data_IF_076162715316
#
_entry.id   IF_076162715316
#
_cell.length_a   1.000
_cell.length_b   1.000
_cell.length_c   1.000
_cell.angle_alpha   90.00
_cell.angle_beta   90.00
_cell.angle_gamma   90.00
#
_symmetry.space_group_name_H-M   'P 1'
#
loop_
_entity.id
_entity.type
_entity.pdbx_description
1 polymer ?
#
# COMPACT_ATOMS: atom_id res chain seq x y z
N UNK A 1 91.12 -4.55 -53.35
CA UNK A 1 89.87 -3.90 -52.29
C UNK A 1 89.03 -3.21 -52.53
N UNK A 2 87.94 -3.64 -53.14
CA UNK A 2 87.23 -2.23 -53.94
C UNK A 2 85.66 -3.19 -52.39
N UNK A 3 85.27 -2.13 -51.87
CA UNK A 3 84.56 -1.77 -50.84
C UNK A 3 83.14 -1.14 -51.28
N UNK A 4 82.21 -1.39 -52.07
CA UNK A 4 80.69 -1.16 -52.09
C UNK A 4 80.16 -0.93 -51.03
N UNK A 5 79.75 0.69 -50.35
CA UNK A 5 78.77 1.65 -49.51
C UNK A 5 77.84 1.86 -50.24
N UNK A 6 76.44 1.02 -50.33
CA UNK A 6 75.44 1.14 -50.88
C UNK A 6 74.24 2.12 -50.30
N UNK A 7 74.17 3.74 -50.12
CA UNK A 7 73.54 4.37 -49.76
C UNK A 7 72.59 4.04 -50.17
N UNK A 8 71.32 3.19 -49.66
CA UNK A 8 69.78 3.00 -49.43
C UNK A 8 69.16 4.36 -48.81
N UNK A 9 68.84 5.31 -49.80
CA UNK A 9 67.81 6.24 -49.75
C UNK A 9 66.34 5.68 -49.41
N UNK A 10 66.22 5.81 -48.01
CA UNK A 10 64.93 5.34 -47.82
C UNK A 10 63.99 6.52 -48.36
N UNK A 11 62.80 5.97 -49.24
CA UNK A 11 61.37 6.33 -49.56
C UNK A 11 60.56 7.32 -48.92
N UNK A 12 60.79 7.62 -47.82
CA UNK A 12 59.21 8.36 -46.97
C UNK A 12 59.14 9.89 -46.74
N UNK A 13 58.45 9.94 -47.13
CA UNK A 13 58.52 11.77 -46.81
C UNK A 13 58.71 12.69 -45.83
N UNK A 14 59.57 13.70 -46.02
CA UNK A 14 60.46 14.47 -44.78
C UNK A 14 59.44 14.40 -43.80
N UNK A 15 58.23 14.24 -43.85
CA UNK A 15 57.25 14.82 -42.37
C UNK A 15 57.02 13.64 -41.71
N UNK A 16 57.30 12.40 -42.09
CA UNK A 16 57.47 11.05 -41.74
C UNK A 16 58.37 10.41 -41.25
N UNK A 17 59.40 11.45 -40.65
CA UNK A 17 60.64 10.37 -40.26
C UNK A 17 61.05 10.80 -38.49
N UNK A 18 61.39 9.48 -38.16
CA UNK A 18 61.22 10.21 -36.04
C UNK A 18 62.68 11.13 -35.66
N UNK A 19 62.18 12.51 -35.41
CA UNK A 19 63.11 13.03 -34.94
C UNK A 19 63.04 12.59 -33.55
N UNK A 20 64.27 12.10 -32.85
CA UNK A 20 64.22 11.57 -31.52
C UNK A 20 62.84 10.86 -30.91
N UNK A 21 62.88 9.61 -30.63
CA UNK A 21 62.09 8.43 -29.69
C UNK A 21 61.52 8.41 -31.02
N UNK A 22 60.76 7.12 -30.76
CA UNK A 22 60.40 6.10 -31.42
C UNK A 22 58.93 6.34 -32.13
N UNK A 23 58.27 7.53 -31.72
CA UNK A 23 56.97 7.91 -32.64
C UNK A 23 56.82 9.25 -33.04
N UNK A 24 56.48 9.02 -34.08
CA UNK A 24 56.34 9.99 -35.28
C UNK A 24 55.42 11.57 -34.90
N UNK A 25 55.81 12.54 -35.33
CA UNK A 25 55.10 13.84 -34.79
C UNK A 25 53.38 14.14 -35.17
N UNK A 26 52.99 12.87 -36.49
CA UNK A 26 51.41 12.38 -36.32
C UNK A 26 51.15 11.42 -35.47
N UNK A 27 51.85 10.41 -34.89
CA UNK A 27 51.36 9.51 -33.76
C UNK A 27 51.16 10.54 -32.68
N UNK A 28 52.27 11.51 -32.56
CA UNK A 28 51.22 12.74 -31.48
C UNK A 28 50.47 13.68 -31.66
N UNK A 29 49.62 13.98 -32.57
CA UNK A 29 48.54 14.97 -33.23
C UNK A 29 47.30 13.59 -33.02
N UNK A 30 47.38 12.57 -34.05
CA UNK A 30 46.44 11.11 -33.95
C UNK A 30 45.99 11.24 -32.30
N UNK A 31 47.28 11.12 -31.82
CA UNK A 31 46.93 10.31 -29.98
C UNK A 31 46.16 11.76 -29.33
N UNK A 32 46.09 13.27 -29.57
CA UNK A 32 45.40 14.20 -29.08
C UNK A 32 43.78 14.19 -29.68
N UNK A 33 43.49 13.79 -30.95
CA UNK A 33 42.07 13.51 -31.41
C UNK A 33 41.58 11.88 -31.26
N UNK A 34 42.31 10.88 -30.56
CA UNK A 34 41.56 9.77 -30.37
C UNK A 34 40.76 9.90 -28.46
N UNK A 35 39.67 10.25 -28.65
CA UNK A 35 38.71 10.05 -27.68
C UNK A 35 39.38 8.88 -26.75
N UNK A 36 39.64 8.96 -25.18
CA UNK A 36 39.74 8.13 -24.45
C UNK A 36 38.49 6.95 -24.57
N UNK A 37 38.94 5.49 -24.49
CA UNK A 37 38.21 4.69 -24.16
C UNK A 37 37.50 4.62 -22.58
N UNK A 38 36.39 3.85 -23.00
CA UNK A 38 35.60 3.73 -21.40
C UNK A 38 36.12 2.33 -20.64
N UNK A 39 36.53 2.83 -19.24
CA UNK A 39 36.95 1.75 -18.24
C UNK A 39 36.65 0.12 -18.22
N UNK A 40 37.57 -0.62 -18.34
CA UNK A 40 36.32 -2.04 -18.13
C UNK A 40 35.68 -2.47 -17.67
N UNK A 41 35.80 -1.85 -16.25
CA UNK A 41 35.23 -1.76 -14.86
C UNK A 41 34.05 -0.65 -15.03
N UNK A 42 33.49 0.30 -15.61
CA UNK A 42 32.46 0.92 -16.13
C UNK A 42 31.74 0.54 -17.17
N UNK A 43 32.38 -0.33 -17.90
CA UNK A 43 31.50 -0.92 -18.99
C UNK A 43 30.38 -2.33 -17.97
N UNK A 44 31.63 -2.61 -17.78
CA UNK A 44 31.11 -4.15 -16.82
C UNK A 44 29.99 -3.36 -15.87
N UNK A 45 30.33 -2.38 -15.15
CA UNK A 45 29.18 -1.70 -14.13
C UNK A 45 27.70 -1.59 -14.71
N UNK A 46 27.70 -0.58 -15.93
CA UNK A 46 26.95 -0.53 -16.59
C UNK A 46 26.24 -1.55 -17.54
N UNK A 47 26.53 -2.47 -17.91
CA UNK A 47 25.79 -4.01 -18.51
C UNK A 47 25.20 -4.32 -17.57
N UNK A 48 25.63 -4.59 -16.57
CA UNK A 48 25.58 -4.95 -15.31
C UNK A 48 24.15 -4.70 -14.64
N UNK A 49 23.88 -3.21 -14.65
CA UNK A 49 22.87 -2.26 -14.08
C UNK A 49 21.74 -2.51 -15.57
N UNK A 50 22.55 -2.74 -16.97
CA UNK A 50 21.75 -2.51 -17.74
C UNK A 50 20.72 -3.75 -18.08
N UNK A 51 21.39 -4.90 -17.34
CA UNK A 51 20.82 -6.39 -17.10
C UNK A 51 20.07 -6.58 -16.07
N UNK A 52 20.28 -6.03 -15.07
CA UNK A 52 19.11 -5.62 -13.75
C UNK A 52 17.66 -5.00 -13.98
N UNK A 53 18.14 -3.56 -14.79
CA UNK A 53 16.85 -2.62 -15.63
C UNK A 53 16.03 -3.90 -16.52
N UNK A 54 16.73 -4.64 -16.99
CA UNK A 54 16.49 -5.38 -17.65
C UNK A 54 15.07 -6.27 -17.02
N UNK A 55 15.99 -7.03 -16.44
CA UNK A 55 15.13 -7.82 -15.41
C UNK A 55 13.46 -7.32 -14.48
N UNK A 56 13.80 -6.08 -13.81
CA UNK A 56 12.49 -5.48 -13.12
C UNK A 56 11.74 -4.81 -14.16
N UNK A 57 12.07 -4.55 -15.67
CA UNK A 57 10.78 -3.92 -16.69
C UNK A 57 10.37 -5.42 -16.70
N UNK A 58 10.78 -6.67 -16.73
CA UNK A 58 10.23 -7.67 -17.16
C UNK A 58 9.16 -8.16 -16.11
N UNK A 59 9.67 -7.98 -14.47
CA UNK A 59 8.79 -7.85 -14.22
C UNK A 59 7.96 -7.18 -13.65
N UNK A 60 8.09 -5.86 -14.13
CA UNK A 60 6.76 -5.15 -14.16
C UNK A 60 5.77 -4.89 -15.30
N UNK A 61 6.40 -5.56 -16.56
CA UNK A 61 5.02 -6.27 -17.14
C UNK A 61 4.39 -7.17 -16.99
N UNK A 62 4.96 -7.96 -16.31
CA UNK A 62 4.26 -9.19 -15.65
C UNK A 62 2.99 -8.88 -14.70
N UNK A 63 3.76 -7.94 -13.59
CA UNK A 63 1.88 -7.27 -13.07
C UNK A 63 1.39 -6.04 -13.62
N UNK A 64 2.18 -5.00 -14.73
CA UNK A 64 0.87 -3.96 -15.78
C UNK A 64 -0.27 -4.84 -16.39
N UNK A 65 -0.78 -6.11 -15.78
CA UNK A 65 -1.91 -6.80 -16.65
C UNK A 65 -3.08 -5.41 -16.37
N UNK A 66 -3.60 -4.93 -16.60
CA UNK A 66 -4.65 -3.95 -17.41
C UNK A 66 -5.51 -3.89 -16.22
N UNK A 67 -5.32 -3.98 -15.07
CA UNK A 67 -6.31 -3.24 -13.99
C UNK A 67 -5.98 -1.84 -13.25
N UNK A 68 -4.81 -1.31 -12.90
CA UNK A 68 -4.63 -0.49 -12.77
C UNK A 68 -4.34 1.13 -13.23
N UNK A 69 -5.39 1.53 -14.36
CA UNK A 69 -5.43 2.18 -15.64
C UNK A 69 -7.18 2.99 -15.16
N UNK A 70 -7.81 2.35 -14.43
CA UNK A 70 -9.50 2.71 -13.80
C UNK A 70 -9.03 4.21 -13.23
N UNK A 71 -9.93 4.70 -14.11
CA UNK A 71 -9.85 5.92 -13.19
C UNK A 71 -10.39 5.66 -11.46
N UNK A 72 -11.44 4.75 -11.33
CA UNK A 72 -12.02 4.38 -9.88
C UNK A 72 -11.15 3.85 -9.27
N UNK A 73 -9.89 2.72 -9.66
CA UNK A 73 -8.82 2.32 -8.63
C UNK A 73 -7.75 3.75 -8.65
N UNK A 74 -7.38 4.55 -9.27
CA UNK A 74 -6.53 5.66 -9.47
C UNK A 74 -7.18 6.06 -8.15
N UNK A 75 -8.87 7.04 -8.31
CA UNK A 75 -8.99 7.44 -7.16
C UNK A 75 -9.15 6.88 -5.59
N UNK A 76 -9.08 5.69 -5.39
CA UNK A 76 -8.91 4.60 -4.40
C UNK A 76 -7.82 4.65 -3.99
N UNK A 77 -6.61 4.77 -5.01
CA UNK A 77 -4.76 5.00 -4.72
C UNK A 77 -4.43 6.24 -4.10
N UNK A 78 -5.30 7.53 -4.73
CA UNK A 78 -5.41 8.43 -4.51
C UNK A 78 -6.06 8.74 -2.49
N UNK A 79 -6.90 7.96 -2.61
CA UNK A 79 -7.93 8.18 -1.18
C UNK A 79 -6.84 7.89 0.07
N UNK A 80 -5.85 6.02 -0.68
CA UNK A 80 -6.10 5.83 0.73
C UNK A 80 -4.24 6.16 0.96
N UNK A 81 -3.71 7.14 -0.28
CA UNK A 81 -2.49 8.24 0.07
C UNK A 81 -2.95 9.17 0.81
N UNK A 82 -4.39 10.32 0.86
CA UNK A 82 -4.58 11.51 1.56
C UNK A 82 -5.28 10.54 2.96
N UNK A 83 -5.42 9.32 3.16
CA UNK A 83 -5.64 8.96 4.49
C UNK A 83 -4.77 8.09 5.22
N UNK A 84 -3.73 8.07 4.56
CA UNK A 84 -2.43 7.53 5.22
C UNK A 84 -1.63 8.85 5.98
N UNK A 85 -1.48 9.97 4.32
CA UNK A 85 -1.06 10.99 4.94
C UNK A 85 -1.55 12.30 5.93
N UNK A 86 -2.53 11.79 6.17
CA UNK A 86 -3.19 13.18 6.69
C UNK A 86 -3.53 14.13 6.49
N UNK A 87 -3.82 14.35 5.37
CA UNK A 87 -4.20 15.57 3.84
C UNK A 87 -5.84 15.68 3.59
N UNK A 88 -5.91 16.61 3.16
CA UNK A 88 -7.35 17.03 2.05
C UNK A 88 -8.69 16.68 2.39
N UNK A 89 -8.57 16.67 3.94
CA UNK A 89 -10.11 16.47 4.28
C UNK A 89 -10.30 14.76 4.81
N UNK A 90 -9.34 14.41 4.96
CA UNK A 90 -8.84 12.93 5.50
C UNK A 90 -8.52 13.20 6.79
N UNK A 91 -8.19 14.24 7.49
CA UNK A 91 -7.31 14.18 8.62
C UNK A 91 -8.32 13.48 9.68
N UNK A 92 -7.72 12.67 10.66
CA UNK A 92 -7.80 11.85 11.62
C UNK A 92 -8.96 11.03 11.19
N UNK A 93 -8.95 10.51 10.12
CA UNK A 93 -10.33 9.66 9.68
C UNK A 93 -10.14 8.12 9.47
N UNK A 94 -8.26 8.03 9.86
CA UNK A 94 -7.45 6.31 9.59
C UNK A 94 -8.34 5.40 10.28
N UNK A 95 -8.54 5.90 11.53
CA UNK A 95 -9.02 5.01 13.25
C UNK A 95 -10.41 4.97 12.47
N UNK A 96 -11.14 5.90 12.49
CA UNK A 96 -12.35 6.15 12.14
C UNK A 96 -13.00 5.28 10.77
N UNK A 97 -12.16 5.20 9.85
CA UNK A 97 -12.51 4.35 8.80
C UNK A 97 -11.88 2.78 9.24
N UNK A 98 -11.33 2.21 9.54
CA UNK A 98 -11.00 1.42 10.30
C UNK A 98 -11.73 0.50 11.32
N UNK A 99 -12.29 1.47 12.22
CA UNK A 99 -13.79 1.19 13.14
C UNK A 99 -14.74 1.04 12.40
N UNK A 100 -14.93 1.52 11.25
CA UNK A 100 -16.46 1.47 10.52
C UNK A 100 -16.23 0.11 9.59
N UNK A 101 -14.82 -0.08 8.75
CA UNK A 101 -14.85 -0.97 8.25
C UNK A 101 -15.42 -2.44 8.98
N UNK A 102 -14.64 -2.33 10.18
CA UNK A 102 -14.53 -3.75 11.59
C UNK A 102 -15.76 -3.58 11.87
N UNK A 103 -16.75 -2.31 12.45
CA UNK A 103 -17.93 -2.47 12.38
C UNK A 103 -18.78 -3.11 11.35
N UNK A 104 -18.87 -2.32 10.12
CA UNK A 104 -19.81 -3.49 8.95
C UNK A 104 -19.22 -5.08 9.05
N UNK A 105 -18.35 -5.32 9.37
CA UNK A 105 -17.88 -6.82 9.17
C UNK A 105 -18.15 -7.67 10.16
N UNK A 106 -18.61 -7.13 11.02
CA UNK A 106 -19.00 -7.81 12.39
C UNK A 106 -20.37 -7.44 13.24
N UNK A 107 -21.14 -6.86 12.47
CA UNK A 107 -22.50 -6.11 12.57
C UNK A 107 -23.23 -7.21 12.98
N UNK A 108 -23.55 -8.11 12.60
CA UNK A 108 -24.08 -9.50 12.84
C UNK A 108 -23.86 -9.93 14.10
N UNK A 109 -22.48 -10.58 14.33
CA UNK A 109 -22.38 -10.60 15.49
C UNK A 109 -22.32 -9.99 16.94
N UNK A 110 -22.11 -8.42 16.61
CA UNK A 110 -22.63 -7.58 17.47
C UNK A 110 -23.81 -7.86 17.82
N UNK A 111 -24.83 -7.64 17.21
CA UNK A 111 -26.28 -7.30 17.27
C UNK A 111 -26.73 -9.46 17.62
N UNK A 112 -26.30 -10.25 17.70
CA UNK A 112 -26.37 -11.32 17.94
C UNK A 112 -26.28 -11.46 19.78
N UNK A 113 -25.14 -10.68 20.03
CA UNK A 113 -24.42 -10.56 21.15
C UNK A 113 -25.53 -9.88 22.03
N UNK A 114 -25.76 -8.92 21.85
CA UNK A 114 -26.83 -7.95 22.12
C UNK A 114 -28.34 -8.68 22.37
N UNK A 115 -29.10 -8.99 21.10
CA UNK A 115 -29.99 -9.72 21.16
C UNK A 115 -30.01 -10.94 22.76
N UNK A 116 -28.85 -11.73 22.64
CA UNK A 116 -29.06 -12.96 23.17
C UNK A 116 -28.84 -11.89 24.76
N UNK A 117 -28.42 -11.11 25.15
CA UNK A 117 -28.07 -10.41 26.83
C UNK A 117 -29.55 -9.78 26.79
N UNK A 118 -30.33 -9.12 26.06
CA UNK A 118 -31.17 -8.93 26.20
C UNK A 118 -32.80 -9.80 26.60
N UNK A 119 -32.80 -10.85 25.89
CA UNK A 119 -33.45 -12.43 25.92
C UNK A 119 -33.28 -12.72 27.47
N UNK A 120 -31.78 -12.82 27.47
CA UNK A 120 -31.59 -14.13 28.78
C UNK A 120 -30.88 -13.51 29.57
N UNK A 121 -31.39 -13.12 30.85
CA UNK A 121 -31.41 -12.45 31.83
C UNK A 121 -31.02 -13.04 33.33
N UNK A 122 -30.58 -14.15 32.71
CA UNK A 122 -30.96 -15.18 34.41
C UNK A 122 -29.71 -14.69 35.24
N UNK A 123 -29.32 -15.16 36.26
CA UNK A 123 -28.36 -14.76 37.27
C UNK A 123 -26.78 -14.96 36.73
N UNK A 124 -26.82 -16.62 36.04
CA UNK A 124 -25.70 -16.44 35.65
C UNK A 124 -25.24 -15.87 34.65
N UNK A 125 -25.87 -15.35 33.49
CA UNK A 125 -25.86 -14.84 32.07
C UNK A 125 -24.93 -13.71 32.01
N UNK A 126 -26.18 -12.34 33.48
CA UNK A 126 -25.83 -11.39 33.58
C UNK A 126 -23.87 -11.08 34.35
N UNK A 127 -23.99 -12.08 35.32
CA UNK A 127 -22.59 -12.69 35.85
C UNK A 127 -21.79 -12.45 35.03
N UNK A 128 -21.64 -13.61 33.51
CA UNK A 128 -20.93 -13.18 32.55
C UNK A 128 -20.77 -12.38 31.83
N UNK A 129 -22.19 -11.96 31.82
CA UNK A 129 -21.78 -10.41 30.37
C UNK A 129 -20.74 -9.08 31.26
N UNK A 130 -21.60 -9.29 32.67
CA UNK A 130 -20.28 -8.15 33.36
C UNK A 130 -19.38 -8.41 33.37
N UNK A 131 -18.55 -9.94 33.80
CA UNK A 131 -17.26 -10.18 33.87
C UNK A 131 -16.83 -9.82 32.37
N UNK A 132 -17.24 -10.18 31.27
CA UNK A 132 -16.59 -9.70 29.97
C UNK A 132 -16.89 -8.31 29.96
N UNK A 133 -17.01 -7.44 30.36
CA UNK A 133 -17.41 -5.66 30.27
C UNK A 133 -16.39 -5.47 31.10
N UNK A 134 -15.81 -6.04 32.26
CA UNK A 134 -14.71 -5.94 33.32
C UNK A 134 -13.47 -5.84 32.52
N UNK A 135 -13.94 -7.31 31.23
CA UNK A 135 -12.33 -7.67 30.94
C UNK A 135 -12.19 -7.29 30.01
N UNK A 136 -13.16 -6.25 29.03
CA UNK A 136 -12.90 -5.49 27.72
C UNK A 136 -11.89 -4.53 27.99
N UNK A 137 -12.50 -4.15 29.68
CA UNK A 137 -11.80 -2.91 30.00
C UNK A 137 -10.31 -2.84 30.48
N UNK A 138 -9.88 -4.06 30.43
CA UNK A 138 -8.22 -4.37 30.93
C UNK A 138 -7.44 -4.40 29.38
N UNK A 139 -8.10 -4.28 28.42
CA UNK A 139 -7.44 -3.91 27.35
C UNK A 139 -6.28 -5.02 27.13
N UNK A 140 -6.53 -6.42 27.08
CA UNK A 140 -5.89 -7.61 26.63
C UNK A 140 -5.63 -7.68 25.93
N UNK A 141 -4.45 -8.22 25.42
CA UNK A 141 -4.18 -8.96 23.91
C UNK A 141 -5.53 -9.90 23.33
N UNK A 142 -5.95 -10.20 22.47
CA UNK A 142 -6.91 -11.04 21.73
C UNK A 142 -6.99 -12.67 22.20
N UNK A 143 -5.66 -13.17 22.80
CA UNK A 143 -5.63 -14.62 23.00
C UNK A 143 -5.72 -14.47 24.27
N UNK A 144 -5.45 -13.73 25.06
CA UNK A 144 -5.68 -13.74 26.78
C UNK A 144 -6.59 -13.76 27.19
N UNK A 145 -7.99 -12.25 26.52
CA UNK A 145 -8.79 -12.59 26.59
C UNK A 145 -10.25 -13.36 25.86
N UNK A 146 -9.45 -14.49 25.30
CA UNK A 146 -10.23 -15.63 24.69
C UNK A 146 -10.23 -16.61 25.50
N UNK A 147 -8.69 -16.77 26.32
CA UNK A 147 -8.55 -17.54 27.53
C UNK A 147 -9.25 -17.20 28.81
N UNK A 148 -9.30 -15.87 29.16
CA UNK A 148 -10.27 -15.49 30.23
C UNK A 148 -11.86 -15.73 30.14
N UNK A 149 -12.62 -15.63 29.02
CA UNK A 149 -13.90 -16.33 28.97
C UNK A 149 -13.66 -17.37 28.68
N UNK A 150 -13.27 -18.23 28.38
CA UNK A 150 -13.27 -19.73 28.07
C UNK A 150 -13.48 -20.38 29.27
N UNK A 151 -12.11 -19.69 29.86
CA UNK A 151 -12.25 -20.24 31.83
C UNK A 151 -13.39 -19.65 32.37
N UNK A 152 -14.10 -19.04 32.21
CA UNK A 152 -15.16 -18.00 33.08
C UNK A 152 -16.16 -19.38 32.30
N UNK A 153 -16.15 -19.14 30.87
CA UNK A 153 -17.65 -19.98 30.74
C UNK A 153 -17.47 -21.41 31.37
N UNK A 154 -16.72 -22.16 31.47
CA UNK A 154 -16.29 -23.61 31.99
C UNK A 154 -16.93 -23.44 32.88
N UNK A 155 -16.55 -22.36 34.38
CA UNK A 155 -17.17 -22.63 35.42
C UNK A 155 -18.18 -22.25 35.36
N UNK A 156 -18.92 -21.59 34.74
CA UNK A 156 -20.62 -21.48 34.72
C UNK A 156 -21.37 -22.37 34.37
N UNK A 157 -20.86 -23.40 33.08
CA UNK A 157 -21.43 -23.96 32.64
C UNK A 157 -21.82 -25.25 34.10
N UNK A 158 -21.04 -25.24 34.60
CA UNK A 158 -20.66 -26.21 35.57
C UNK A 158 -22.19 -25.98 37.05
N UNK A 159 -22.51 -24.77 36.73
CA UNK A 159 -23.78 -24.42 37.74
C UNK A 159 -24.77 -23.89 37.01
N UNK A 160 -25.24 -24.14 35.30
CA UNK A 160 -26.17 -23.53 34.79
C UNK A 160 -27.18 -24.91 34.91
N UNK A 161 -28.44 -24.91 35.26
CA UNK A 161 -29.56 -26.45 35.38
C UNK A 161 -29.94 -26.63 34.45
N UNK A 162 -30.19 -25.42 32.84
CA UNK A 162 -31.22 -25.67 31.81
C UNK A 162 -30.13 -25.76 31.07
N UNK A 163 -30.38 -26.23 29.87
CA UNK A 163 -29.44 -26.87 28.62
C UNK A 163 -29.65 -25.58 27.52
N UNK A 164 -30.85 -24.87 27.88
CA UNK A 164 -31.40 -24.27 27.12
C UNK A 164 -30.27 -22.26 27.21
N UNK A 165 -29.81 -22.10 28.76
CA UNK A 165 -29.16 -21.22 29.23
C UNK A 165 -27.46 -21.36 28.82
N UNK A 166 -27.21 -22.53 28.92
CA UNK A 166 -25.94 -23.46 28.66
C UNK A 166 -25.67 -23.14 27.07
N UNK A 167 -26.89 -23.42 26.12
CA UNK A 167 -26.71 -23.34 24.62
C UNK A 167 -26.41 -21.66 24.56
N UNK A 168 -27.86 -20.79 25.19
CA UNK A 168 -27.28 -19.37 25.23
C UNK A 168 -25.88 -18.85 25.49
N UNK A 169 -25.23 -19.24 26.41
CA UNK A 169 -24.07 -18.95 26.83
C UNK A 169 -22.61 -19.59 25.94
N UNK A 170 -22.62 -20.14 25.59
CA UNK A 170 -22.02 -21.21 24.63
C UNK A 170 -22.34 -20.01 22.93
N UNK A 171 -22.81 -20.15 22.51
CA UNK A 171 -23.49 -19.66 21.68
C UNK A 171 -22.72 -18.48 21.65
N UNK A 172 -23.10 -17.45 22.42
CA UNK A 172 -22.81 -15.89 22.94
C UNK A 172 -21.06 -15.91 23.07
N UNK A 173 -20.69 -16.45 23.71
CA UNK A 173 -19.07 -17.20 23.46
C UNK A 173 -18.38 -16.84 22.47
N UNK A 174 -19.10 -17.96 21.27
CA UNK A 174 -19.18 -17.84 19.43
C UNK A 174 -18.72 -16.92 19.00
N UNK A 175 -19.85 -16.04 19.58
CA UNK A 175 -19.96 -14.96 18.62
C UNK A 175 -18.88 -14.01 19.18
N UNK A 176 -18.01 -13.84 20.95
CA UNK A 176 -17.28 -13.20 21.15
C UNK A 176 -15.90 -13.51 20.57
N UNK A 177 -16.11 -15.07 20.67
CA UNK A 177 -14.31 -15.30 20.06
C UNK A 177 -14.59 -15.01 18.21
N UNK A 178 -15.19 -15.02 17.77
CA UNK A 178 -15.06 -14.45 16.53
C UNK A 178 -14.86 -13.26 15.87
N UNK A 179 -15.73 -11.95 17.33
CA UNK A 179 -15.20 -10.96 16.94
C UNK A 179 -13.77 -10.52 17.72
N UNK A 180 -13.44 -11.34 18.79
CA UNK A 180 -11.70 -10.91 19.19
C UNK A 180 -10.93 -11.76 18.29
N UNK A 181 -11.35 -12.15 16.97
CA UNK A 181 -10.11 -12.37 15.55
C UNK A 181 -9.52 -11.27 15.51
N UNK A 182 -10.01 -9.76 16.18
CA UNK A 182 -9.33 -8.85 15.38
C UNK A 182 -9.20 -7.76 16.51
N UNK A 183 -8.15 -6.89 16.87
CA UNK A 183 -8.27 -6.14 18.33
C UNK A 183 -9.40 -4.88 17.88
N UNK A 184 -9.78 -4.61 16.61
CA UNK A 184 -10.22 -3.57 16.20
C UNK A 184 -11.89 -4.23 16.74
N UNK A 185 -12.61 -5.49 16.89
CA UNK A 185 -14.06 -6.08 17.04
C UNK A 185 -13.79 -5.73 18.63
N UNK A 186 -12.86 -6.13 19.61
CA UNK A 186 -12.96 -5.71 20.80
C UNK A 186 -13.34 -4.32 21.22
N UNK A 187 -12.51 -3.54 20.83
CA UNK A 187 -12.66 -2.22 21.06
C UNK A 187 -14.15 -1.52 20.46
N UNK A 188 -14.45 -2.34 19.13
CA UNK A 188 -16.28 -1.70 18.77
C UNK A 188 -16.99 -2.52 20.02
N UNK A 189 -16.94 -3.34 20.26
CA UNK A 189 -17.86 -3.98 21.36
C UNK A 189 -17.48 -3.09 22.68
N UNK A 190 -16.52 -2.57 23.14
CA UNK A 190 -16.55 -1.71 24.15
C UNK A 190 -16.99 -0.66 23.99
N UNK A 191 -16.81 0.02 23.13
CA UNK A 191 -17.55 1.15 22.53
C UNK A 191 -18.95 1.18 22.64
N UNK A 192 -19.52 -0.08 21.88
CA UNK A 192 -20.89 -0.20 22.14
C UNK A 192 -22.12 -0.23 23.41
N UNK A 193 -20.92 -0.95 23.68
CA UNK A 193 -21.14 -0.99 25.75
C UNK A 193 -21.68 0.22 26.56
N UNK A 194 -20.79 0.82 26.10
CA UNK A 194 -20.09 2.30 26.91
C UNK A 194 -21.30 3.25 26.38
N UNK A 195 -21.70 2.84 24.89
CA UNK A 195 -23.17 3.94 24.80
C UNK A 195 -24.32 3.23 24.45
N UNK A 196 -24.90 2.71 25.85
CA UNK A 196 -25.97 2.00 26.18
C UNK A 196 -26.94 2.31 25.28
N UNK A 197 -27.07 3.43 24.96
CA UNK A 197 -28.05 4.28 23.98
C UNK A 197 -27.67 4.10 22.39
N UNK A 198 -27.19 3.07 21.83
CA UNK A 198 -26.75 2.62 20.51
C UNK A 198 -27.56 1.44 20.09
N UNK A 199 -28.58 1.65 19.44
CA UNK A 199 -29.74 1.18 18.88
C UNK A 199 -28.66 0.07 17.64
N UNK A 200 -28.18 -1.23 18.15
CA UNK A 200 -27.30 -1.83 17.12
C UNK A 200 -27.46 -2.18 16.10
N UNK A 201 -29.42 -1.54 15.94
CA UNK A 201 -29.73 -2.39 13.93
C UNK A 201 -28.99 -0.70 13.49
N UNK A 202 -28.40 0.45 14.06
CA UNK A 202 -28.12 1.46 13.09
C UNK A 202 -26.79 0.45 12.08
N UNK A 203 -26.00 -0.08 13.09
CA UNK A 203 -24.82 -0.72 11.81
C UNK A 203 -25.40 -1.21 10.68
N UNK A 204 -26.54 -2.01 11.24
CA UNK A 204 -27.82 -2.63 10.00
C UNK A 204 -27.95 -1.63 8.95
N UNK A 205 -28.65 -0.64 9.39
CA UNK A 205 -29.37 0.45 8.92
C UNK A 205 -27.92 0.90 7.85
N UNK A 206 -26.79 1.46 8.06
CA UNK A 206 -25.60 1.90 7.33
C UNK A 206 -25.36 0.97 6.12
N UNK A 207 -25.49 -0.23 6.66
CA UNK A 207 -25.23 -1.07 5.98
C UNK A 207 -26.05 -1.46 4.39
N UNK A 208 -27.10 -1.34 4.88
CA UNK A 208 -28.01 -1.32 4.05
C UNK A 208 -28.39 0.17 3.13
N UNK A 209 -28.13 1.16 3.68
CA UNK A 209 -27.42 2.71 2.51
C UNK A 209 -26.32 2.38 2.03
N UNK A 210 -25.12 1.96 2.48
CA UNK A 210 -23.76 1.74 1.89
C UNK A 210 -24.37 0.41 0.76
N UNK A 211 -25.13 -1.06 0.68
CA UNK A 211 -25.02 -1.50 -0.19
C UNK A 211 -26.18 -1.49 -1.05
N UNK A 212 -26.78 -0.29 -0.88
CA UNK A 212 -28.06 0.77 -2.32
C UNK A 212 -26.98 1.77 -3.28
N UNK A 213 -25.84 2.13 -2.65
CA UNK A 213 -24.92 2.39 -3.56
C UNK A 213 -24.85 1.96 -4.83
N UNK A 214 -24.71 0.42 -5.40
CA UNK A 214 -24.62 -0.41 -6.19
C UNK A 214 -23.04 -0.38 -6.44
N UNK A 215 -22.39 -0.34 -7.68
CA UNK A 215 -21.26 -0.28 -8.58
C UNK A 215 -21.03 1.13 -9.20
N UNK A 216 -21.96 1.91 -9.25
CA UNK A 216 -21.80 3.33 -10.01
C UNK A 216 -21.91 4.62 -9.18
N UNK A 217 -22.22 4.64 -7.94
CA UNK A 217 -22.29 6.05 -7.10
C UNK A 217 -21.24 6.30 -6.59
N UNK A 218 -19.77 5.71 -6.65
CA UNK A 218 -18.60 5.79 -5.36
C UNK A 218 -17.93 6.91 -5.62
N UNK A 219 -17.42 6.79 -6.99
CA UNK A 219 -16.76 7.66 -7.65
C UNK A 219 -17.29 9.64 -7.25
N UNK A 220 -18.05 9.37 -7.22
CA UNK A 220 -19.21 10.99 -6.95
C UNK A 220 -19.30 11.42 -5.46
N UNK A 221 -18.33 12.24 -5.25
CA UNK A 221 -18.56 12.73 -3.54
C UNK A 221 -19.92 13.50 -3.16
N UNK A 222 -20.32 14.46 -4.37
CA UNK A 222 -21.30 15.21 -3.95
C UNK A 222 -22.63 14.41 -3.82
N UNK A 223 -23.08 13.53 -4.85
CA UNK A 223 -23.57 12.66 -4.76
C UNK A 223 -24.32 11.73 -3.38
N UNK A 224 -22.45 11.17 -2.98
CA UNK A 224 -22.50 10.56 -1.53
C UNK A 224 -22.87 11.20 -0.29
N UNK A 225 -22.59 12.27 -0.31
CA UNK A 225 -22.96 14.00 0.65
C UNK A 225 -24.18 13.81 0.87
N UNK A 226 -25.11 13.82 -0.75
CA UNK A 226 -26.85 13.75 -0.90
C UNK A 226 -27.11 12.59 0.23
N UNK A 227 -26.42 11.16 -0.38
CA UNK A 227 -27.24 10.16 0.24
C UNK A 227 -26.72 10.29 1.88
N UNK A 228 -26.18 10.77 2.14
CA UNK A 228 -25.56 11.18 3.61
C UNK A 228 -26.36 11.90 4.74
N UNK A 229 -26.86 13.35 3.61
CA UNK A 229 -27.45 14.03 4.13
C UNK A 229 -28.80 13.43 4.45
N UNK A 230 -29.61 13.06 3.53
CA UNK A 230 -31.07 12.25 3.91
C UNK A 230 -30.94 11.10 4.79
N UNK A 231 -29.81 10.75 4.91
CA UNK A 231 -30.09 9.77 6.54
C UNK A 231 -28.64 10.29 7.36
N UNK A 232 -28.84 11.52 7.37
CA UNK A 232 -27.83 11.98 8.51
C UNK A 232 -27.80 11.84 10.16
N UNK A 233 -29.20 11.63 10.49
CA UNK A 233 -29.79 11.35 11.68
C UNK A 233 -29.42 9.89 11.67
N UNK A 234 -29.00 8.77 11.46
CA UNK A 234 -28.46 7.51 11.25
C UNK A 234 -26.86 7.52 11.33
N UNK A 235 -25.98 8.32 10.45
CA UNK A 235 -25.09 8.44 10.78
C UNK A 235 -24.55 8.77 12.09
N UNK A 236 -24.77 10.32 12.27
CA UNK A 236 -24.85 11.12 13.53
C UNK A 236 -24.35 10.14 14.43
N UNK A 237 -25.19 9.01 14.54
CA UNK A 237 -25.23 8.02 15.71
C UNK A 237 -23.99 7.01 16.07
N UNK A 238 -23.60 6.88 14.32
CA UNK A 238 -22.17 6.22 14.42
C UNK A 238 -21.01 7.09 15.00
N UNK A 239 -21.19 8.44 15.14
CA UNK A 239 -20.34 9.19 16.05
C UNK A 239 -19.35 8.80 16.39
N UNK A 240 -19.90 8.56 17.96
CA UNK A 240 -19.17 7.74 18.87
C UNK A 240 -18.49 5.95 18.40
N UNK A 241 -19.50 5.52 17.75
CA UNK A 241 -18.73 4.15 17.35
C UNK A 241 -18.01 3.95 16.77
N UNK A 242 -17.50 4.90 15.59
CA UNK A 242 -16.18 4.90 15.28
C UNK A 242 -15.03 6.18 15.40
N UNK A 243 -15.10 6.62 16.48
CA UNK A 243 -14.42 7.61 17.48
C UNK A 243 -14.23 8.90 16.76
N UNK A 244 -15.22 9.43 16.66
CA UNK A 244 -14.76 10.53 15.16
C UNK A 244 -15.26 11.84 16.15
N UNK A 245 -14.38 12.80 16.31
CA UNK A 245 -14.89 13.94 17.15
C UNK A 245 -16.05 14.82 16.96
N UNK A 246 -16.59 15.94 17.20
CA UNK A 246 -17.67 16.81 17.07
C UNK A 246 -17.44 17.40 15.84
N UNK A 247 -16.21 17.71 15.33
CA UNK A 247 -15.86 18.28 14.27
C UNK A 247 -15.87 17.88 12.86
N UNK A 248 -15.55 16.79 13.45
CA UNK A 248 -15.30 15.82 12.03
C UNK A 248 -17.28 15.11 11.92
N UNK A 249 -17.94 15.60 12.64
CA UNK A 249 -19.40 15.11 12.65
C UNK A 249 -20.19 15.73 11.59
N UNK A 250 -19.53 15.38 10.15
CA UNK A 250 -20.21 16.30 9.49
C UNK A 250 -20.47 15.06 7.86
N UNK A 251 -21.41 15.63 7.10
CA UNK A 251 -21.89 14.48 5.91
C UNK A 251 -21.02 14.40 4.86
N UNK A 252 -19.77 15.40 4.90
CA UNK A 252 -19.05 14.99 4.16
C UNK A 252 -17.57 14.14 4.40
N UNK A 253 -17.57 14.02 5.94
CA UNK A 253 -16.89 13.09 6.31
C UNK A 253 -17.56 11.73 6.42
N UNK A 254 -18.92 11.70 6.65
CA UNK A 254 -19.51 9.95 6.53
C UNK A 254 -19.13 9.36 4.76
N UNK A 255 -19.33 10.88 4.08
CA UNK A 255 -19.25 10.64 2.63
C UNK A 255 -17.90 9.97 2.22
N UNK A 256 -16.90 10.87 2.67
CA UNK A 256 -15.35 9.82 2.82
C UNK A 256 -15.08 8.65 2.98
N UNK A 257 -15.69 8.43 4.57
CA UNK A 257 -15.54 7.24 5.10
C UNK A 257 -16.60 6.06 3.65
N UNK A 258 -17.43 6.55 3.58
CA UNK A 258 -18.21 5.47 2.39
C UNK A 258 -17.61 5.18 1.38
N UNK A 259 -17.18 5.68 0.88
CA UNK A 259 -16.28 6.07 -0.66
C UNK A 259 -15.25 5.31 -0.12
N UNK A 260 -13.93 5.40 0.65
CA UNK A 260 -12.92 4.30 1.35
C UNK A 260 -13.06 3.28 1.12
N UNK A 261 -14.29 2.99 2.13
CA UNK A 261 -14.58 1.53 2.34
C UNK A 261 -15.19 0.70 1.16
N UNK A 262 -16.40 1.48 0.28
CA UNK A 262 -16.69 0.94 -1.05
C UNK A 262 -15.38 0.51 -2.04
N UNK A 263 -14.62 1.29 -2.03
CA UNK A 263 -13.55 1.27 -2.93
C UNK A 263 -12.70 0.20 -2.20
N UNK A 264 -12.38 -0.04 -1.03
CA UNK A 264 -11.25 -0.67 -0.29
C UNK A 264 -12.12 -2.01 -0.62
N UNK A 265 -13.54 -2.42 -0.76
CA UNK A 265 -13.83 -3.50 -0.88
C UNK A 265 -13.41 -3.99 -2.21
N UNK A 266 -13.73 -2.93 -3.02
CA UNK A 266 -14.01 -3.60 -4.42
C UNK A 266 -12.01 -3.65 -4.93
N UNK A 267 -10.96 -2.81 -4.42
CA UNK A 267 -9.82 -2.64 -5.00
C UNK A 267 -9.23 -3.22 -4.20
N UNK A 268 -9.02 -4.23 -2.55
CA UNK A 268 -7.53 -4.39 -1.88
C UNK A 268 -6.97 -5.04 -2.36
N UNK A 269 -7.32 -6.06 -3.33
CA UNK A 269 -6.63 -7.21 -3.78
C UNK A 269 -5.68 -6.72 -4.94
N UNK A 270 -6.62 -5.61 -5.58
CA UNK A 270 -5.82 -4.92 -7.11
C UNK A 270 -4.53 -4.20 -6.91
N UNK A 271 -4.84 -3.36 -5.32
CA UNK A 271 -3.86 -2.44 -4.89
C UNK A 271 -2.84 -3.79 -3.86
N UNK A 272 -3.13 -4.31 -3.58
CA UNK A 272 -1.92 -5.39 -3.27
C UNK A 272 -0.65 -5.44 -4.19
N UNK A 273 -1.51 -5.67 -5.95
CA UNK A 273 -0.55 -5.97 -6.77
C UNK A 273 -0.17 -4.54 -7.25
N UNK A 274 -0.55 -3.56 -7.14
CA UNK A 274 0.03 -1.92 -7.73
C UNK A 274 1.27 -1.84 -6.43
N UNK A 275 0.43 -2.22 -5.03
CA UNK A 275 2.15 -1.96 -4.32
C UNK A 275 3.54 -2.84 -4.74
N UNK A 276 3.33 -3.75 -5.24
CA UNK A 276 4.45 -5.01 -5.85
C UNK A 276 4.83 -4.15 -7.17
N UNK A 277 4.00 -3.65 -8.46
CA UNK A 277 4.23 -3.40 -9.50
C UNK A 277 5.36 -1.74 -8.61
N UNK A 278 4.90 -0.76 -7.56
CA UNK A 278 5.55 0.34 -7.24
C UNK A 278 7.24 -0.35 -6.49
N UNK A 279 6.84 -1.52 -5.47
CA UNK A 279 8.14 -1.81 -5.07
C UNK A 279 9.24 -1.92 -6.30
N UNK A 280 8.60 -2.62 -7.25
CA UNK A 280 9.49 -3.07 -8.76
C UNK A 280 9.94 -2.07 -9.26
N UNK A 281 9.04 -1.14 -9.41
CA UNK A 281 9.50 0.68 -10.25
C UNK A 281 10.46 1.04 -9.35
N UNK A 282 10.27 1.70 -7.89
CA UNK A 282 11.35 1.49 -7.23
C UNK A 282 12.76 0.61 -7.28
N UNK A 283 12.44 -0.30 -7.55
CA UNK A 283 14.40 -0.68 -7.42
C UNK A 283 14.84 -0.53 -8.60
N UNK A 284 13.81 -1.12 -10.17
CA UNK A 284 14.37 -0.36 -11.20
C UNK A 284 15.09 0.99 -11.80
N UNK A 285 14.10 2.28 -10.62
CA UNK A 285 14.43 3.26 -10.92
C UNK A 285 15.97 3.92 -9.95
N UNK A 286 16.90 3.02 -9.64
CA UNK A 286 17.55 2.59 -9.24
C UNK A 286 18.81 2.20 -9.91
N UNK A 287 18.51 1.16 -10.52
CA UNK A 287 19.37 0.87 -11.64
C UNK A 287 19.61 2.17 -12.75
N UNK A 288 18.71 2.34 -13.29
CA UNK A 288 17.87 3.41 -13.86
C UNK A 288 18.84 5.05 -13.91
N UNK A 289 19.20 5.30 -12.24
CA UNK A 289 19.75 6.01 -12.16
C UNK A 289 21.20 6.17 -12.05
N UNK A 290 21.92 4.67 -11.61
CA UNK A 290 23.09 4.29 -12.04
C UNK A 290 23.67 3.90 -13.77
N UNK A 291 22.60 3.75 -14.18
CA UNK A 291 23.06 3.67 -15.92
C UNK A 291 23.16 5.23 -16.68
N UNK A 292 22.31 6.25 -15.97
CA UNK A 292 22.41 7.86 -16.33
C UNK A 292 24.21 8.15 -15.60
N UNK A 293 24.19 8.12 -14.67
CA UNK A 293 25.04 8.44 -13.92
C UNK A 293 26.87 8.03 -14.33
N UNK A 294 26.46 6.63 -14.79
CA UNK A 294 27.89 6.34 -15.54
C UNK A 294 27.83 7.00 -17.19
N UNK A 295 26.36 6.82 -17.89
CA UNK A 295 26.56 7.34 -19.33
C UNK A 295 26.77 9.23 -19.14
N UNK A 296 26.68 9.88 -18.00
CA UNK A 296 27.15 11.30 -18.05
C UNK A 296 28.41 11.75 -17.21
N UNK A 297 28.93 10.56 -16.39
CA UNK A 297 30.43 10.54 -16.32
C UNK A 297 31.17 10.29 -17.40
N UNK A 298 31.00 9.25 -18.47
CA UNK A 298 32.03 8.86 -19.55
C UNK A 298 30.65 9.91 -21.31
N UNK A 299 30.48 10.97 -21.73
CA UNK A 299 29.64 11.48 -21.98
C UNK A 299 30.44 10.82 -23.52
N UNK A 300 29.80 11.21 -24.34
CA UNK A 300 30.22 10.73 -26.24
C UNK A 300 31.04 12.02 -26.69
N UNK A 301 30.74 13.28 -26.51
CA UNK A 301 31.78 14.47 -26.46
C UNK A 301 33.12 13.87 -26.31
N UNK A 302 33.92 13.31 -25.04
CA UNK A 302 34.86 13.28 -24.23
C UNK A 302 35.30 11.37 -24.46
N UNK A 303 33.92 10.30 -24.75
CA UNK A 303 34.95 9.41 -24.67
C UNK A 303 34.38 8.86 -26.20
N UNK A 304 35.09 7.38 -26.50
CA UNK A 304 34.74 6.43 -27.34
C UNK A 304 33.77 5.32 -26.75
N UNK A 305 32.36 5.51 -26.70
CA UNK A 305 31.61 4.70 -26.18
C UNK A 305 31.72 2.99 -26.80
N UNK A 306 30.68 2.05 -25.88
CA UNK A 306 30.34 0.90 -26.20
C UNK A 306 29.14 0.62 -26.72
N UNK A 307 28.30 0.22 -27.62
CA UNK A 307 27.15 -0.15 -28.54
C UNK A 307 26.06 -0.04 -27.24
N UNK A 308 26.66 -0.43 -25.85
CA UNK A 308 25.37 -0.45 -24.93
C UNK A 308 24.82 0.63 -24.55
N UNK A 309 26.18 1.97 -24.51
CA UNK A 309 25.52 2.85 -23.69
C UNK A 309 24.91 3.86 -24.81
N UNK A 310 24.58 3.27 -26.21
CA UNK A 310 23.71 3.88 -26.29
C UNK A 310 22.07 3.71 -26.95
N UNK A 311 22.10 2.26 -26.06
CA UNK A 311 20.94 1.46 -25.61
C UNK A 311 19.73 2.34 -25.30
N UNK A 312 18.43 2.01 -25.37
CA UNK A 312 17.17 3.17 -24.80
C UNK A 312 17.38 1.68 -23.43
N UNK A 313 17.01 2.37 -22.00
CA UNK A 313 16.96 2.09 -20.64
C UNK A 313 15.47 1.02 -20.86
N UNK A 314 15.35 -0.34 -20.88
CA UNK A 314 14.41 -1.13 -20.73
C UNK A 314 13.34 -0.61 -19.08
N UNK A 315 11.99 -0.72 -19.78
CA UNK A 315 10.85 -0.35 -18.81
C UNK A 315 10.44 1.24 -18.56
N UNK A 316 11.37 2.05 -19.06
CA UNK A 316 10.95 3.79 -19.29
C UNK A 316 9.65 3.78 -19.48
N UNK A 317 9.21 3.33 -20.32
CA UNK A 317 7.76 4.03 -20.75
C UNK A 317 6.50 3.18 -19.67
N UNK A 318 7.09 2.35 -18.50
CA UNK A 318 6.21 2.00 -17.52
C UNK A 318 6.46 2.61 -16.25
N UNK A 319 7.96 2.82 -16.40
CA UNK A 319 8.10 3.95 -14.76
C UNK A 319 7.49 5.47 -15.33
N UNK A 320 7.40 5.86 -16.58
CA UNK A 320 6.91 6.92 -16.91
C UNK A 320 5.38 6.92 -16.52
N UNK A 321 4.50 5.95 -17.18
CA UNK A 321 3.19 6.07 -17.21
C UNK A 321 2.61 5.83 -15.48
N UNK A 322 3.40 5.09 -14.73
CA UNK A 322 3.45 5.16 -13.32
C UNK A 322 4.31 6.65 -12.63
N UNK A 323 5.36 7.26 -12.84
CA UNK A 323 5.90 8.13 -12.38
C UNK A 323 4.97 9.32 -11.34
N UNK A 324 3.70 9.87 -12.22
CA UNK A 324 3.01 11.23 -11.06
C UNK A 324 2.63 10.80 -9.83
N UNK A 325 2.07 9.43 -9.69
CA UNK A 325 1.81 8.50 -8.42
C UNK A 325 2.27 8.08 -7.76
N UNK A 326 4.06 7.55 -7.89
CA UNK A 326 4.79 7.40 -7.33
C UNK A 326 5.61 8.60 -6.70
N UNK A 327 5.46 10.23 -7.34
CA UNK A 327 6.06 11.48 -6.58
C UNK A 327 4.99 11.98 -5.94
N UNK A 328 3.90 11.50 -6.23
CA UNK A 328 2.26 12.25 -5.31
C UNK A 328 2.44 11.68 -4.09
N UNK A 329 3.37 10.42 -3.72
CA UNK A 329 3.60 10.14 -2.41
C UNK A 329 5.13 10.46 -1.49
N UNK A 330 6.01 11.81 -1.83
CA UNK A 330 7.24 12.60 -2.03
C UNK A 330 6.95 13.41 -1.23
N UNK A 331 5.42 14.34 -1.32
CA UNK A 331 5.29 15.15 -1.24
C UNK A 331 4.70 15.35 0.19
#
# INVERSE_FOLDING_TARGET
MVLELKTQLSSKPWWNRPLWGDKSLLEKLICKFSKPEVSEEAIHLHNQELFNAQRFSDLAKAINRDKFDSQEFLLFVKIKYLLTSNLDGYERLSESAQLLEAALKTKDSLMVLYQTELRYQTYKQQQFSKFVEELLSQELDTEKFRERVKVKLTELLGQIKTEEDKIALQAYVKELNYLSKHELGLKLFLLLKRYYAVDYSILSKIAAIINSLGQKDVQDLKRLVSLVLVNYEVFKKLRKIIGLSEEQNTPETYARLIQYIELSHKYQLTFLKFQELESVLWQWCKHYQAILAIRQQYPPSQYKQPKDFSQEIPGLKIYLKYKNWLSDRKA
#
